data_IF_735989097852
#
_entry.id   IF_735989097852
#
_cell.length_a   1.000
_cell.length_b   1.000
_cell.length_c   1.000
_cell.angle_alpha   90.00
_cell.angle_beta   90.00
_cell.angle_gamma   90.00
#
_symmetry.space_group_name_H-M   'P 1'
#
loop_
_entity.id
_entity.type
_entity.pdbx_description
1 polymer ?
#
# COMPACT_ATOMS: atom_id res chain seq x y z
N UNK A 1 16.76 8.15 13.05
CA UNK A 1 16.38 8.00 11.48
C UNK A 1 15.08 8.97 11.68
N UNK A 2 15.23 10.10 10.92
CA UNK A 2 14.45 11.21 10.59
C UNK A 2 13.37 10.91 9.29
N UNK A 3 13.84 10.07 8.46
CA UNK A 3 12.86 9.77 7.05
C UNK A 3 13.21 8.69 6.27
N UNK A 4 11.82 8.19 5.82
CA UNK A 4 12.05 6.65 5.17
C UNK A 4 12.18 7.24 3.62
N UNK A 5 12.48 6.26 2.84
CA UNK A 5 12.30 6.70 1.44
C UNK A 5 11.85 5.29 0.77
N UNK A 6 10.79 4.97 0.25
CA UNK A 6 10.41 3.66 0.15
C UNK A 6 10.07 3.32 -1.36
N UNK A 7 10.12 2.08 -2.24
CA UNK A 7 9.97 2.44 -3.39
C UNK A 7 8.94 0.78 -3.36
N UNK A 8 8.14 1.14 -4.41
CA UNK A 8 7.30 -0.33 -4.64
C UNK A 8 7.52 -0.77 -6.25
N UNK A 9 7.34 -1.90 -6.61
CA UNK A 9 7.39 -2.47 -7.48
C UNK A 9 6.74 -3.85 -7.44
N UNK A 10 5.92 -4.00 -8.47
CA UNK A 10 5.45 -5.36 -8.91
C UNK A 10 6.36 -6.20 -9.23
N UNK A 11 6.05 -7.33 -8.95
CA UNK A 11 6.93 -8.20 -9.44
C UNK A 11 5.82 -9.59 -9.91
N UNK A 12 6.62 -9.66 -11.47
CA UNK A 12 5.61 -10.52 -12.48
C UNK A 12 5.39 -12.41 -11.96
N UNK A 13 6.49 -12.35 -11.01
CA UNK A 13 6.26 -14.13 -10.70
C UNK A 13 7.38 -13.97 -9.21
N UNK A 14 6.26 -14.68 -7.99
CA UNK A 14 7.06 -14.66 -6.65
C UNK A 14 7.11 -16.16 -6.02
N UNK A 15 6.68 -17.12 -7.39
CA UNK A 15 5.90 -18.02 -7.04
C UNK A 15 4.86 -18.62 -7.21
N UNK A 16 4.46 -19.59 -6.14
CA UNK A 16 3.33 -19.95 -5.70
C UNK A 16 2.68 -21.27 -6.81
N UNK A 17 0.90 -21.74 -6.80
CA UNK A 17 1.06 -23.00 -7.45
C UNK A 17 0.72 -22.75 -9.20
N UNK A 18 0.61 -21.40 -9.31
CA UNK A 18 0.36 -21.16 -10.65
C UNK A 18 1.52 -19.90 -11.41
N UNK A 19 2.07 -20.46 -12.60
CA UNK A 19 2.66 -19.57 -13.09
C UNK A 19 1.94 -17.79 -12.99
N UNK A 20 2.64 -17.06 -12.77
CA UNK A 20 2.48 -15.14 -12.57
C UNK A 20 1.79 -14.70 -11.69
N UNK A 21 1.54 -13.63 -11.60
CA UNK A 21 1.57 -13.10 -9.90
C UNK A 21 0.33 -13.30 -8.95
N UNK A 22 -0.80 -13.85 -9.34
CA UNK A 22 -1.68 -14.19 -8.72
C UNK A 22 -2.50 -15.46 -8.79
N UNK A 23 -1.79 -16.57 -8.28
CA UNK A 23 -2.53 -17.79 -8.10
C UNK A 23 -3.94 -18.29 -7.87
N UNK A 24 -4.66 -18.33 -9.25
CA UNK A 24 -6.18 -18.28 -9.19
C UNK A 24 -6.53 -19.63 -8.07
N UNK A 25 -6.11 -20.59 -7.87
CA UNK A 25 -6.92 -21.52 -6.81
C UNK A 25 -5.97 -22.01 -5.65
N UNK A 26 -5.03 -20.66 -5.14
CA UNK A 26 -4.68 -20.57 -3.76
C UNK A 26 -5.86 -20.50 -3.08
N UNK A 27 -5.89 -21.09 -1.78
CA UNK A 27 -6.34 -21.32 -0.69
C UNK A 27 -6.40 -21.21 0.49
N UNK A 28 -4.60 -21.13 0.41
CA UNK A 28 -3.75 -20.55 1.69
C UNK A 28 -2.70 -19.70 0.95
N UNK A 29 -2.35 -18.52 1.75
CA UNK A 29 -1.28 -17.52 1.44
C UNK A 29 0.18 -18.45 1.05
N UNK A 30 0.66 -19.59 1.67
CA UNK A 30 1.75 -20.38 1.00
C UNK A 30 1.60 -20.83 -0.01
N UNK A 31 -0.12 -21.10 -0.64
CA UNK A 31 0.15 -21.15 -2.16
C UNK A 31 0.18 -20.49 -2.93
N UNK A 32 -0.14 -19.04 -2.84
CA UNK A 32 -0.07 -17.76 -3.48
C UNK A 32 1.71 -17.99 -3.59
N UNK A 33 2.81 -18.20 -3.09
CA UNK A 33 4.16 -18.15 -3.42
C UNK A 33 5.21 -17.85 -2.11
N UNK A 34 6.27 -16.99 -2.05
CA UNK A 34 7.51 -16.86 -1.18
C UNK A 34 7.03 -15.50 -0.18
N UNK A 35 7.02 -15.78 0.60
CA UNK A 35 6.55 -14.78 1.80
C UNK A 35 8.02 -14.38 2.39
N UNK A 36 7.51 -12.87 2.14
CA UNK A 36 8.43 -12.62 3.13
C UNK A 36 7.87 -11.86 4.38
N UNK A 37 8.76 -12.03 5.44
CA UNK A 37 8.70 -11.22 7.03
C UNK A 37 8.71 -10.11 6.79
N UNK A 38 10.38 -9.53 7.30
CA UNK A 38 11.16 -9.06 7.12
C UNK A 38 12.81 -9.12 6.57
N UNK A 39 13.01 -8.83 5.69
CA UNK A 39 14.33 -9.36 5.16
C UNK A 39 15.09 -8.24 4.64
N UNK A 40 16.57 -7.71 5.57
CA UNK A 40 17.21 -6.87 5.70
C UNK A 40 18.18 -7.32 4.20
N UNK A 41 18.27 -7.02 3.43
CA UNK A 41 18.83 -7.04 1.60
C UNK A 41 19.82 -6.68 1.71
N UNK A 42 20.15 -5.86 2.23
CA UNK A 42 21.30 -4.72 2.34
C UNK A 42 21.94 -4.75 3.85
N UNK A 43 23.00 -4.91 4.50
CA UNK A 43 23.96 -4.71 5.80
C UNK A 43 25.11 -4.35 5.01
N UNK A 44 25.12 -3.02 5.63
CA UNK A 44 26.13 -1.63 5.67
C UNK A 44 26.82 -2.48 4.49
N UNK A 45 26.24 -2.05 3.39
CA UNK A 45 26.48 -1.67 2.04
C UNK A 45 26.72 -2.95 1.29
N UNK A 46 26.60 -4.63 1.93
CA UNK A 46 26.76 -5.58 1.36
C UNK A 46 25.57 -5.90 1.10
N UNK A 47 25.51 -6.05 -0.27
CA UNK A 47 23.88 -6.82 -0.56
C UNK A 47 24.17 -8.84 -0.17
N UNK A 48 22.86 -9.09 0.40
CA UNK A 48 22.98 -10.38 0.88
C UNK A 48 21.96 -11.01 -0.23
N UNK A 49 22.37 -11.28 -1.47
CA UNK A 49 22.41 -11.89 -2.29
C UNK A 49 22.17 -13.15 -2.48
N UNK A 50 23.15 -14.13 -1.43
CA UNK A 50 22.92 -15.90 -1.54
C UNK A 50 21.49 -16.00 -0.27
N UNK A 51 21.68 -15.37 0.25
CA UNK A 51 20.35 -15.24 1.75
C UNK A 51 19.14 -15.21 0.81
N UNK A 52 19.28 -14.30 -0.06
CA UNK A 52 17.90 -13.85 -0.70
C UNK A 52 17.94 -15.19 -1.90
N UNK A 53 18.36 -15.31 -2.88
CA UNK A 53 18.05 -16.47 -3.22
C UNK A 53 17.42 -17.72 -2.41
N UNK A 54 18.20 -18.12 -1.47
CA UNK A 54 17.60 -18.88 -0.34
C UNK A 54 16.31 -18.71 -0.22
N UNK A 55 15.90 -17.98 0.13
CA UNK A 55 14.50 -17.11 0.86
C UNK A 55 13.78 -17.32 -0.91
N UNK A 56 14.13 -16.65 -1.87
CA UNK A 56 13.37 -17.12 -3.07
C UNK A 56 12.92 -18.53 -3.46
N UNK A 57 14.04 -19.79 -3.38
CA UNK A 57 14.13 -20.96 -3.72
C UNK A 57 13.55 -22.22 -2.69
N UNK A 58 13.86 -21.62 -1.46
CA UNK A 58 13.65 -22.37 -0.31
C UNK A 58 12.14 -22.48 -0.11
N UNK A 59 11.26 -22.70 -0.56
CA UNK A 59 10.26 -22.43 -0.42
C UNK A 59 9.24 -23.83 -1.60
N UNK A 60 8.49 -24.62 -0.81
CA UNK A 60 6.99 -25.46 -1.40
C UNK A 60 7.25 -24.97 -2.69
N UNK A 61 6.68 -23.72 -2.76
CA UNK A 61 6.06 -22.63 -4.22
C UNK A 61 7.05 -21.93 -4.60
N UNK A 62 8.55 -22.06 -4.78
CA UNK A 62 9.81 -21.39 -5.01
C UNK A 62 9.22 -20.27 -6.05
N UNK A 63 9.98 -19.08 -6.00
CA UNK A 63 9.97 -18.10 -7.44
C UNK A 63 10.42 -18.65 -8.70
N UNK A 64 9.73 -18.59 -9.94
CA UNK A 64 10.40 -19.30 -10.83
C UNK A 64 11.05 -18.87 -11.52
N UNK A 65 11.55 -17.68 -11.58
CA UNK A 65 12.77 -17.12 -11.66
C UNK A 65 13.21 -15.30 -10.98
N UNK A 66 13.96 -16.34 -9.75
CA UNK A 66 14.61 -15.86 -8.73
C UNK A 66 15.35 -14.20 -9.31
N UNK A 67 16.74 -14.91 -10.34
CA UNK A 67 17.09 -13.53 -11.34
C UNK A 67 16.64 -12.17 -11.89
N UNK A 68 15.38 -12.52 -12.29
CA UNK A 68 14.86 -11.40 -12.36
C UNK A 68 14.19 -10.71 -11.33
N UNK A 69 13.71 -11.43 -10.09
CA UNK A 69 13.21 -10.93 -8.56
C UNK A 69 14.14 -10.06 -8.21
N UNK A 70 15.56 -10.91 -8.38
CA UNK A 70 16.98 -10.02 -7.32
C UNK A 70 17.05 -8.49 -8.38
N UNK A 71 17.35 -9.16 -9.74
CA UNK A 71 17.54 -7.96 -10.34
C UNK A 71 16.34 -6.37 -10.29
N UNK A 72 14.90 -7.03 -9.81
CA UNK A 72 14.05 -5.72 -9.86
C UNK A 72 14.11 -5.26 -8.07
N UNK A 73 14.71 -5.67 -7.71
CA UNK A 73 15.08 -5.88 -5.93
C UNK A 73 16.06 -4.87 -6.01
N UNK A 74 17.26 -5.01 -6.78
CA UNK A 74 18.46 -4.05 -7.27
C UNK A 74 18.06 -3.16 -7.71
N UNK A 75 17.26 -2.77 -8.75
CA UNK A 75 16.47 -1.64 -8.97
C UNK A 75 15.56 -0.92 -8.07
N UNK A 76 14.88 -1.83 -6.97
CA UNK A 76 13.93 -0.77 -6.31
C UNK A 76 15.15 -0.14 -4.94
N UNK A 77 16.16 -1.15 -4.53
CA UNK A 77 17.74 -0.37 -3.87
C UNK A 77 18.14 0.90 -4.54
N UNK A 78 18.22 0.62 -5.86
CA UNK A 78 18.96 2.16 -6.48
C UNK A 78 17.86 3.06 -6.87
N UNK A 79 16.64 2.80 -6.70
CA UNK A 79 15.61 3.88 -6.81
C UNK A 79 15.89 4.73 -5.11
N UNK A 80 15.26 3.80 -4.45
CA UNK A 80 15.66 4.46 -2.72
C UNK A 80 17.36 4.90 -2.99
N UNK A 81 18.07 4.61 -2.85
CA UNK A 81 19.72 5.66 -2.96
C UNK A 81 19.57 6.71 -3.37
N UNK A 82 18.86 6.59 -4.82
CA UNK A 82 18.76 8.06 -5.19
C UNK A 82 17.79 9.19 -4.38
N UNK A 83 16.83 8.20 -4.70
CA UNK A 83 15.72 9.05 -3.24
C UNK A 83 16.53 10.04 -1.84
N UNK A 84 17.33 8.85 -1.19
CA UNK A 84 17.78 9.40 -0.16
C UNK A 84 18.99 10.70 -0.66
N UNK A 85 19.51 10.59 -1.81
CA UNK A 85 20.36 11.03 -2.61
C UNK A 85 19.92 12.87 -2.56
N UNK A 86 18.64 12.64 -3.20
CA UNK A 86 17.64 13.75 -3.57
C UNK A 86 17.23 14.50 -1.78
N UNK A 87 16.73 13.54 -1.29
CA UNK A 87 16.40 13.97 0.56
C UNK A 87 17.52 14.74 0.98
N UNK A 88 18.67 14.36 0.74
CA UNK A 88 19.69 15.13 1.62
C UNK A 88 20.13 16.17 0.99
N UNK A 89 19.76 16.74 -0.85
CA UNK A 89 19.94 17.51 -1.37
C UNK A 89 18.88 18.73 -0.81
N UNK A 90 17.75 18.21 -0.83
CA UNK A 90 16.96 18.68 -0.38
C UNK A 90 16.77 19.83 1.20
N UNK A 91 17.23 18.94 1.77
CA UNK A 91 17.84 19.39 3.83
C UNK A 91 18.91 20.14 3.29
N UNK A 92 20.19 19.86 2.50
CA UNK A 92 21.20 21.13 2.34
C UNK A 92 20.72 22.55 1.43
N UNK A 93 19.50 22.49 0.79
CA UNK A 93 19.39 23.49 0.30
C UNK A 93 18.53 24.38 0.99
N UNK A 94 17.37 23.81 1.60
CA UNK A 94 16.19 24.12 2.11
C UNK A 94 16.69 24.45 3.74
N UNK A 95 17.04 23.93 4.44
CA UNK A 95 17.49 23.42 5.74
C UNK A 95 16.29 22.32 6.31
N UNK A 96 16.59 21.88 7.38
CA UNK A 96 15.79 20.63 8.02
C UNK A 96 14.32 20.56 8.23
N UNK A 97 14.52 21.94 9.27
CA UNK A 97 13.36 22.80 9.54
C UNK A 97 12.03 23.07 8.43
N UNK A 98 12.57 23.47 7.61
CA UNK A 98 12.12 23.37 6.33
C UNK A 98 11.24 22.69 6.03
N UNK A 99 12.13 21.49 5.58
CA UNK A 99 12.03 20.18 4.95
C UNK A 99 10.25 19.72 5.62
N UNK A 100 11.00 19.41 6.74
CA UNK A 100 9.69 18.80 7.82
C UNK A 100 8.96 19.72 7.91
N UNK A 101 8.37 20.85 7.92
CA UNK A 101 7.35 22.01 7.79
C UNK A 101 6.39 21.39 6.30
N UNK A 102 7.05 21.64 5.48
CA UNK A 102 6.56 21.12 4.22
C UNK A 102 5.85 19.54 4.18
N UNK A 103 6.78 18.62 4.46
CA UNK A 103 6.54 17.11 4.94
C UNK A 103 4.76 17.18 5.76
N UNK A 104 4.87 18.25 6.79
CA UNK A 104 3.85 18.57 7.58
C UNK A 104 2.34 19.21 6.70
N UNK A 105 2.71 20.63 5.73
CA UNK A 105 1.63 21.28 5.10
C UNK A 105 1.39 20.36 3.99
N UNK A 106 2.18 19.36 3.46
CA UNK A 106 1.35 18.63 2.08
C UNK A 106 0.38 17.65 2.38
N UNK A 107 0.99 16.74 3.71
CA UNK A 107 -0.27 16.30 4.35
C UNK A 107 -1.80 16.87 5.02
N UNK A 108 -1.42 18.26 5.57
CA UNK A 108 -2.48 18.98 5.83
C UNK A 108 -3.48 19.36 5.06
N UNK A 109 -2.73 20.06 3.99
CA UNK A 109 -3.53 20.32 2.70
C UNK A 109 -4.58 19.07 1.77
N UNK A 110 -3.74 17.96 1.84
CA UNK A 110 -4.42 16.41 1.22
C UNK A 110 -5.74 16.22 2.47
N UNK A 111 -5.76 16.23 3.94
CA UNK A 111 -6.80 16.47 4.74
C UNK A 111 -7.65 17.12 4.38
N UNK A 112 -6.98 18.60 4.14
CA UNK A 112 -8.28 19.86 4.34
C UNK A 112 -9.04 19.72 2.48
N UNK A 113 -8.28 19.33 1.56
CA UNK A 113 -9.10 18.85 0.13
C UNK A 113 -10.20 17.42 0.57
N UNK A 114 -9.67 16.35 1.50
CA UNK A 114 -10.70 15.62 1.38
C UNK A 114 -11.55 15.81 2.58
N UNK A 115 -11.38 16.68 3.26
CA UNK A 115 -13.03 17.48 3.99
C UNK A 115 -13.83 18.16 3.48
N UNK A 116 -13.12 18.95 2.24
CA UNK A 116 -14.36 19.81 1.54
C UNK A 116 -14.92 18.50 0.37
N UNK A 117 -14.77 17.21 0.50
CA UNK A 117 -15.49 16.88 -0.47
C UNK A 117 -16.27 15.72 0.46
N UNK A 118 -16.10 15.44 1.68
CA UNK A 118 -17.21 15.23 2.05
C UNK A 118 -18.48 16.84 2.74
N UNK A 119 -18.33 17.30 2.84
CA UNK A 119 -19.42 18.22 3.16
C UNK A 119 -20.16 18.59 1.89
N UNK A 120 -20.05 17.67 0.31
CA UNK A 120 -20.71 17.28 -0.64
C UNK A 120 -21.26 16.02 -0.79
N UNK A 121 -21.18 14.87 0.31
CA UNK A 121 -21.73 13.70 0.27
C UNK A 121 -22.48 13.52 1.13
N UNK A 122 -23.38 12.97 1.06
CA UNK A 122 -24.81 12.36 1.80
C UNK A 122 -24.05 11.71 2.99
N UNK A 123 -25.06 11.97 4.21
CA UNK A 123 -24.82 12.08 5.66
C UNK A 123 -24.33 10.45 5.93
N UNK A 124 -25.05 9.77 5.51
CA UNK A 124 -24.45 7.96 5.27
C UNK A 124 -25.55 7.75 3.95
N UNK A 125 -24.31 6.72 3.52
CA UNK A 125 -24.47 5.54 2.63
C UNK A 125 -24.25 4.48 2.32
N UNK A 126 -24.88 3.63 2.06
CA UNK A 126 -24.90 1.85 2.08
C UNK A 126 -24.63 1.10 1.13
N UNK A 127 -23.46 0.65 0.81
CA UNK A 127 -23.54 -0.16 -0.79
C UNK A 127 -22.89 -1.75 -0.38
N UNK A 128 -23.67 -2.72 -1.06
CA UNK A 128 -23.49 -4.31 -0.95
C UNK A 128 -23.03 -4.79 -2.52
N UNK A 129 -22.02 -4.86 -2.54
CA UNK A 129 -21.26 -6.05 -3.35
C UNK A 129 -21.04 -7.23 -3.55
N UNK A 130 -21.71 -8.01 -4.83
CA UNK A 130 -21.76 -8.98 -4.62
C UNK A 130 -20.75 -9.81 -5.96
N UNK A 131 -19.53 -10.49 -5.35
CA UNK A 131 -18.24 -10.67 -6.08
C UNK A 131 -18.35 -12.17 -6.64
N UNK A 132 -17.62 -12.42 -7.84
CA UNK A 132 -18.18 -13.42 -8.06
C UNK A 132 -17.72 -14.91 -7.98
N UNK A 133 -16.71 -14.58 -7.09
CA UNK A 133 -16.85 -15.80 -5.49
C UNK A 133 -17.51 -16.27 -4.80
N UNK A 134 -18.42 -15.44 -4.73
CA UNK A 134 -20.29 -16.08 -3.73
C UNK A 134 -19.79 -14.40 -2.40
N UNK A 135 -18.10 -14.38 -2.52
CA UNK A 135 -18.17 -12.97 -1.50
C UNK A 135 -19.13 -11.64 -1.39
N UNK A 136 -19.68 -11.13 -0.27
CA UNK A 136 -20.67 -9.76 -0.21
C UNK A 136 -19.48 -8.58 0.15
N UNK A 137 -18.84 -7.59 -0.70
CA UNK A 137 -18.39 -6.54 -0.09
C UNK A 137 -19.78 -5.61 0.73
N UNK A 138 -19.79 -5.47 1.71
CA UNK A 138 -20.52 -4.20 2.67
C UNK A 138 -19.33 -3.26 2.83
N UNK A 139 -20.29 -2.02 2.11
CA UNK A 139 -19.41 -0.91 3.07
C UNK A 139 -20.73 -0.23 3.43
N UNK A 140 -20.33 0.96 4.42
CA UNK A 140 -21.41 1.77 5.11
C UNK A 140 -20.52 2.94 5.18
N UNK A 141 -20.78 4.25 4.96
CA UNK A 141 -19.92 5.51 4.89
C UNK A 141 -20.91 6.69 5.67
N UNK A 142 -20.62 7.06 6.87
CA UNK A 142 -21.30 8.13 7.70
C UNK A 142 -20.48 9.12 7.33
N UNK A 143 -20.67 10.60 7.56
CA UNK A 143 -20.02 11.72 7.50
C UNK A 143 -20.72 12.15 9.28
N UNK A 144 -19.37 12.81 9.59
CA UNK A 144 -19.69 13.92 10.90
C UNK A 144 -19.34 15.40 10.16
N UNK A 145 -20.90 15.81 10.13
CA UNK A 145 -20.84 17.42 9.45
C UNK A 145 -19.51 18.20 10.59
N UNK A 146 -20.18 17.74 12.04
CA UNK A 146 -19.49 19.09 12.89
C UNK A 146 -17.88 18.93 13.04
N UNK A 147 -17.49 17.64 12.95
CA UNK A 147 -16.00 16.86 12.84
C UNK A 147 -15.34 17.39 11.70
N UNK A 148 -16.11 17.28 10.38
CA UNK A 148 -15.65 17.34 8.81
C UNK A 148 -14.89 15.72 8.53
N UNK A 149 -15.26 14.33 9.31
CA UNK A 149 -14.57 13.25 9.26
C UNK A 149 -15.97 12.30 8.60
N UNK A 150 -15.52 10.94 8.27
CA UNK A 150 -16.16 10.25 7.52
C UNK A 150 -15.42 8.40 8.21
N UNK A 151 -16.86 7.74 8.54
CA UNK A 151 -16.42 6.43 8.83
C UNK A 151 -16.70 5.54 7.69
N UNK A 152 -15.56 4.98 7.51
CA UNK A 152 -15.99 3.76 6.57
C UNK A 152 -16.06 2.56 6.90
N UNK A 153 -17.21 1.72 7.14
CA UNK A 153 -17.41 0.52 8.52
C UNK A 153 -17.70 -0.47 7.29
N UNK A 154 -16.65 -1.50 7.70
CA UNK A 154 -16.69 -2.71 6.68
C UNK A 154 -17.80 -4.23 7.20
N UNK A 155 -18.72 -3.67 8.44
CA UNK A 155 -19.22 -4.60 9.35
C UNK A 155 -20.05 -5.45 8.03
N UNK A 156 -19.98 -6.43 8.56
CA UNK A 156 -21.22 -7.41 7.98
C UNK A 156 -20.87 -7.52 5.85
N UNK A 157 -19.13 -7.10 6.21
CA UNK A 157 -18.46 -7.97 4.59
C UNK A 157 -18.36 -9.50 5.20
N UNK A 158 -18.50 -10.20 4.15
CA UNK A 158 -17.93 -11.76 4.29
C UNK A 158 -16.87 -12.37 4.85
N UNK A 159 -16.70 -13.16 5.95
CA UNK A 159 -15.39 -13.49 6.28
C UNK A 159 -14.56 -13.91 4.94
N UNK A 160 -13.65 -13.99 5.67
CA UNK A 160 -12.10 -14.92 4.75
C UNK A 160 -12.62 -15.97 4.54
N UNK A 161 -12.93 -16.70 3.22
CA UNK A 161 -12.79 -18.21 2.53
C UNK A 161 -11.37 -18.46 1.84
N UNK A 162 -11.80 -20.12 1.41
CA UNK A 162 -10.91 -20.22 1.20
C UNK A 162 -10.49 -20.46 -0.08
N UNK A 163 -10.07 -19.20 -0.69
CA UNK A 163 -9.66 -18.60 -1.92
C UNK A 163 -8.77 -17.25 -1.84
N UNK A 164 -8.17 -16.97 -2.96
CA UNK A 164 -6.84 -15.76 -3.50
C UNK A 164 -7.65 -14.64 -3.50
N UNK A 165 -9.18 -14.38 -3.03
CA UNK A 165 -10.12 -13.33 -2.77
C UNK A 165 -10.17 -12.60 -1.70
N UNK A 166 -9.29 -12.15 -0.92
CA UNK A 166 -9.23 -11.94 0.64
C UNK A 166 -7.97 -11.31 0.69
N UNK A 167 -8.40 -9.80 1.30
CA UNK A 167 -7.96 -8.42 1.03
C UNK A 167 -7.61 -8.33 2.50
N UNK A 168 -6.04 -8.08 3.24
CA UNK A 168 -6.08 -7.95 4.44
C UNK A 168 -6.23 -6.51 4.30
N UNK A 169 -5.94 -5.83 5.66
CA UNK A 169 -5.91 -4.08 6.23
C UNK A 169 -5.53 -3.60 5.30
N UNK A 170 -4.24 -3.32 5.14
CA UNK A 170 -3.72 -2.46 4.41
C UNK A 170 -4.20 -2.11 3.15
N UNK A 171 -4.62 -3.28 2.32
CA UNK A 171 -5.22 -3.62 1.02
C UNK A 171 -6.36 -2.59 1.13
N UNK A 172 -7.28 -2.73 2.18
CA UNK A 172 -8.72 -2.36 2.27
C UNK A 172 -8.69 -0.01 2.12
N UNK A 173 -7.36 -0.16 3.00
CA UNK A 173 -6.93 0.99 3.47
C UNK A 173 -6.87 1.88 2.21
N UNK A 174 -5.99 0.90 1.60
CA UNK A 174 -5.57 1.79 0.31
C UNK A 174 -6.36 1.85 -0.75
N UNK A 175 -7.59 1.43 -0.93
CA UNK A 175 -8.76 1.16 -1.76
C UNK A 175 -9.50 2.27 -1.11
N UNK A 176 -9.86 2.72 0.09
CA UNK A 176 -10.31 3.45 0.18
C UNK A 176 -9.70 5.10 0.41
N UNK A 177 -8.26 4.88 0.95
CA UNK A 177 -7.75 6.30 0.14
C UNK A 177 -7.39 6.60 -1.37
N UNK A 178 -7.84 5.58 -2.21
CA UNK A 178 -7.68 6.07 -3.41
C UNK A 178 -8.86 6.25 -3.97
N UNK A 179 -10.18 5.76 -2.91
CA UNK A 179 -11.31 6.57 -3.90
C UNK A 179 -11.74 8.04 -3.17
N UNK A 180 -11.34 7.99 -1.95
CA UNK A 180 -11.56 9.98 -1.40
C UNK A 180 -10.61 10.44 -2.49
N UNK A 181 -9.21 9.74 -2.80
CA UNK A 181 -8.43 11.06 -3.37
C UNK A 181 -8.96 11.20 -4.76
N UNK A 182 -9.33 10.27 -5.41
CA UNK A 182 -10.09 10.55 -6.44
C UNK A 182 -11.50 11.41 -6.77
N UNK A 183 -12.57 10.89 -5.43
CA UNK A 183 -13.37 12.86 -5.43
C UNK A 183 -12.84 13.84 -5.37
N UNK A 184 -11.64 14.35 -5.19
CA UNK A 184 -10.81 15.06 -4.15
C UNK A 184 -10.97 16.33 -5.83
N UNK A 185 -10.73 15.83 -7.02
CA UNK A 185 -11.43 16.31 -8.30
C UNK A 185 -10.44 17.75 -8.57
N UNK A 186 -9.07 17.72 -7.75
CA UNK A 186 -7.90 18.64 -7.49
C UNK A 186 -6.33 17.87 -7.89
N UNK A 187 -5.22 18.85 -8.34
CA UNK A 187 -4.18 18.84 -8.23
C UNK A 187 -3.59 18.45 -7.05
N UNK A 188 -3.88 17.44 -6.40
CA UNK A 188 -2.83 17.46 -5.03
C UNK A 188 -2.04 16.10 -5.13
N UNK A 189 -0.87 16.52 -4.68
CA UNK A 189 -0.15 14.64 -4.05
C UNK A 189 -0.73 13.52 -3.51
N UNK A 190 -1.16 12.82 -3.79
CA UNK A 190 -1.46 11.12 -3.11
C UNK A 190 -0.93 11.03 -1.97
N UNK A 191 -1.23 11.42 -0.70
CA UNK A 191 -0.48 10.88 0.82
C UNK A 191 -1.27 11.00 1.74
N UNK A 192 -0.92 9.92 2.90
CA UNK A 192 -1.37 9.39 3.94
C UNK A 192 -2.23 10.95 4.66
N UNK A 193 -2.35 11.89 4.30
CA UNK A 193 -3.21 12.99 4.95
C UNK A 193 -4.45 13.39 4.42
N UNK A 194 -4.88 12.37 3.13
CA UNK A 194 -6.13 12.06 2.56
C UNK A 194 -7.11 11.28 3.69
N UNK A 195 -6.16 10.52 4.68
CA UNK A 195 -7.10 9.40 5.46
C UNK A 195 -7.17 9.83 6.62
N UNK A 196 -6.42 11.23 7.02
CA UNK A 196 -6.58 12.06 8.63
C UNK A 196 -8.12 12.23 8.85
N UNK A 197 -8.84 12.63 8.05
CA UNK A 197 -9.84 12.94 8.18
C UNK A 197 -11.54 11.62 7.80
N UNK A 198 -10.72 10.27 7.55
CA UNK A 198 -11.48 9.32 7.38
C UNK A 198 -10.84 8.16 8.35
N UNK A 199 -12.16 7.55 9.35
CA UNK A 199 -11.73 6.27 10.38
C UNK A 199 -12.34 5.07 9.35
N UNK A 200 -11.68 3.94 9.31
CA UNK A 200 -11.91 2.79 9.18
C UNK A 200 -12.09 1.84 10.19
#
# INVERSE_FOLDING_TARGET
ILFYVASRGHHADIGGTAPGSMTPLATTVDEEGVLFDNFRIVDRGRFREKDLETLLTDHPYPARNPHQNIADLKAQIAANEKGVAELRKMVAHFGLDVVEAYMGHVQDNAAESVRRVLERLPDSSVYEYPTDTGQVIKVKITVDRDKREATVDFTGTSKVEKNNFNAPEPVARAAVLYVFRVMVEDMIPMNAGCLRPINI
#
